data_IF_877234811826
#
_entry.id   IF_877234811826
#
_cell.length_a   1.000
_cell.length_b   1.000
_cell.length_c   1.000
_cell.angle_alpha   90.00
_cell.angle_beta   90.00
_cell.angle_gamma   90.00
#
_symmetry.space_group_name_H-M   'P 1'
#
loop_
_entity.id
_entity.type
_entity.pdbx_description
1 polymer ?
#
# COMPACT_ATOMS: atom_id res chain seq x y z
N UNK A 1 24.78 -9.34 5.01
CA UNK A 1 24.54 -9.50 4.12
C UNK A 1 23.32 -8.87 2.79
N UNK A 2 21.53 -9.26 3.74
CA UNK A 2 21.14 -8.72 2.44
C UNK A 2 20.52 -7.54 2.29
N UNK A 3 21.34 -5.99 2.60
CA UNK A 3 21.72 -4.81 1.94
C UNK A 3 22.42 -4.66 0.79
N UNK A 4 24.05 -5.81 0.67
CA UNK A 4 24.89 -5.17 0.28
C UNK A 4 24.63 -6.49 -0.92
N UNK A 5 23.60 -7.29 -0.72
CA UNK A 5 22.98 -8.38 -1.66
C UNK A 5 21.63 -7.56 -2.75
N UNK A 6 21.21 -6.13 -2.11
CA UNK A 6 20.36 -5.80 -2.63
C UNK A 6 21.00 -4.79 -3.29
N UNK A 7 22.33 -4.24 -2.94
CA UNK A 7 22.93 -3.39 -3.89
C UNK A 7 23.59 -3.89 -5.50
N UNK A 8 24.47 -4.76 -5.11
CA UNK A 8 24.87 -5.70 -5.81
C UNK A 8 23.80 -6.18 -7.45
N UNK A 9 22.29 -6.31 -6.94
CA UNK A 9 21.47 -6.63 -7.99
C UNK A 9 21.44 -5.43 -8.85
N UNK A 10 21.28 -3.90 -7.94
CA UNK A 10 20.32 -2.86 -8.65
C UNK A 10 21.68 -2.53 -10.03
N UNK A 11 23.43 -3.11 -9.48
CA UNK A 11 24.71 -2.62 -10.55
C UNK A 11 24.35 -3.44 -11.57
N UNK A 12 24.15 -5.26 -11.32
CA UNK A 12 23.71 -6.02 -12.01
C UNK A 12 22.76 -5.49 -13.22
N UNK A 13 21.13 -5.18 -12.81
CA UNK A 13 20.49 -4.66 -13.15
C UNK A 13 20.62 -3.70 -14.34
N UNK A 14 21.84 -2.47 -13.82
CA UNK A 14 22.26 -1.44 -14.35
C UNK A 14 23.07 -1.94 -15.65
N UNK A 15 23.70 -3.05 -15.52
CA UNK A 15 24.74 -3.47 -16.27
C UNK A 15 23.70 -3.83 -17.36
N UNK A 16 22.94 -4.52 -17.30
CA UNK A 16 21.94 -4.91 -18.17
C UNK A 16 21.38 -4.33 -19.16
N UNK A 17 21.07 -2.96 -18.43
CA UNK A 17 20.14 -2.46 -19.39
C UNK A 17 21.38 -0.94 -19.97
N UNK A 18 22.57 -0.89 -19.31
CA UNK A 18 23.50 -0.15 -20.04
C UNK A 18 24.13 -1.42 -21.66
N UNK A 19 23.98 -2.68 -20.99
CA UNK A 19 24.08 -3.22 -22.56
C UNK A 19 23.15 -3.63 -23.42
N UNK A 20 21.91 -3.46 -22.75
CA UNK A 20 20.84 -3.30 -23.90
C UNK A 20 20.90 -2.13 -24.75
N UNK A 21 20.73 -0.69 -23.96
CA UNK A 21 21.24 0.50 -24.87
C UNK A 21 22.50 0.73 -25.32
N UNK A 22 22.83 0.14 -25.63
CA UNK A 22 24.08 0.12 -26.03
C UNK A 22 24.38 -0.88 -27.35
N UNK A 23 23.59 -1.89 -27.16
CA UNK A 23 22.93 -3.04 -28.32
C UNK A 23 21.99 -2.02 -28.96
N UNK A 24 21.18 -1.50 -28.97
CA UNK A 24 20.02 -1.02 -29.20
C UNK A 24 20.41 0.35 -30.37
N UNK A 25 21.98 1.02 -29.82
CA UNK A 25 22.19 2.11 -30.19
C UNK A 25 23.12 2.09 -31.09
N UNK A 26 23.92 0.55 -31.38
CA UNK A 26 24.64 0.51 -32.50
C UNK A 26 23.93 -0.62 -33.07
N UNK A 27 22.55 -0.87 -33.84
CA UNK A 27 21.54 -1.46 -34.55
C UNK A 27 21.49 -1.06 -35.37
N UNK A 28 21.98 -1.12 -36.67
CA UNK A 28 21.75 -0.73 -38.00
C UNK A 28 20.84 -1.19 -38.70
N UNK A 29 20.21 -0.23 -39.63
CA UNK A 29 19.38 -1.00 -40.51
C UNK A 29 19.04 -2.22 -41.11
N UNK A 30 20.59 -2.39 -41.28
CA UNK A 30 21.17 -3.81 -42.26
C UNK A 30 21.28 -5.03 -41.22
N UNK A 31 21.03 -4.62 -40.05
CA UNK A 31 21.36 -5.51 -38.93
C UNK A 31 23.32 -5.58 -38.39
N UNK A 32 23.39 -4.68 -38.99
CA UNK A 32 24.86 -4.47 -38.53
C UNK A 32 25.98 -4.13 -37.70
N UNK A 33 26.25 -4.18 -36.42
CA UNK A 33 26.83 -3.90 -35.29
C UNK A 33 27.68 -2.48 -35.71
N UNK A 34 27.15 -1.34 -35.30
CA UNK A 34 28.13 -0.20 -35.74
C UNK A 34 29.61 -0.34 -34.70
N UNK A 35 30.84 0.13 -35.27
CA UNK A 35 31.70 -0.18 -34.71
C UNK A 35 32.27 1.68 -34.23
N UNK A 36 31.87 2.00 -34.23
CA UNK A 36 32.41 3.43 -34.11
C UNK A 36 31.63 4.02 -32.51
N UNK A 37 32.15 4.53 -31.56
CA UNK A 37 31.91 4.93 -30.76
C UNK A 37 31.13 6.43 -30.45
N UNK A 38 29.50 6.20 -30.01
CA UNK A 38 28.72 7.71 -30.33
C UNK A 38 29.22 9.00 -28.81
N UNK A 39 28.77 9.77 -28.98
CA UNK A 39 28.11 10.63 -27.38
C UNK A 39 27.21 10.04 -27.02
N UNK A 40 26.31 9.55 -27.94
CA UNK A 40 25.62 8.86 -26.89
C UNK A 40 25.72 7.34 -26.25
N UNK A 41 26.71 6.94 -26.10
CA UNK A 41 27.44 5.98 -25.67
C UNK A 41 28.58 6.12 -24.41
N UNK A 42 28.53 6.91 -24.33
CA UNK A 42 29.08 7.84 -23.91
C UNK A 42 28.37 8.37 -22.52
N UNK A 43 27.10 8.60 -23.06
CA UNK A 43 26.28 9.14 -21.96
C UNK A 43 25.17 8.16 -21.68
N UNK A 44 25.44 6.82 -21.91
CA UNK A 44 24.53 5.57 -21.25
C UNK A 44 25.97 4.84 -20.89
N UNK A 45 27.17 5.07 -20.70
CA UNK A 45 28.32 4.58 -19.56
C UNK A 45 27.87 5.77 -18.36
N UNK A 46 27.85 6.86 -18.65
CA UNK A 46 27.28 7.27 -17.17
C UNK A 46 26.52 7.06 -16.88
N UNK A 47 25.27 6.59 -17.48
CA UNK A 47 24.06 6.56 -16.93
C UNK A 47 23.92 5.10 -15.85
N UNK A 48 24.83 4.33 -16.71
CA UNK A 48 24.44 2.49 -16.14
C UNK A 48 26.15 2.69 -14.68
N UNK A 49 26.92 2.85 -15.01
CA UNK A 49 27.94 3.53 -13.83
C UNK A 49 27.56 3.96 -12.70
N UNK A 50 27.05 5.18 -12.87
CA UNK A 50 26.64 5.95 -11.81
C UNK A 50 25.43 6.95 -11.78
N UNK A 51 24.52 7.16 -12.74
CA UNK A 51 23.47 8.17 -12.56
C UNK A 51 22.37 7.32 -12.17
N UNK A 52 22.08 5.80 -12.60
CA UNK A 52 20.81 4.77 -12.30
C UNK A 52 21.01 4.48 -10.93
N UNK A 53 22.50 3.94 -10.78
CA UNK A 53 22.59 2.95 -9.32
C UNK A 53 22.74 3.91 -7.91
N UNK A 54 22.91 5.21 -8.55
CA UNK A 54 22.94 5.97 -7.39
C UNK A 54 21.55 6.84 -7.38
N UNK A 55 20.60 6.98 -7.77
CA UNK A 55 19.54 7.91 -8.11
C UNK A 55 18.92 7.09 -7.40
N UNK A 56 18.67 5.51 -8.10
CA UNK A 56 17.59 4.37 -7.37
C UNK A 56 17.88 4.42 -6.10
N UNK A 57 19.14 3.55 -5.34
CA UNK A 57 19.12 3.73 -4.12
C UNK A 57 18.89 4.82 -3.38
N UNK A 58 19.02 5.85 -3.59
CA UNK A 58 18.66 7.30 -3.59
C UNK A 58 17.28 7.25 -3.22
N UNK A 59 16.86 7.26 -4.46
CA UNK A 59 15.28 7.28 -4.21
C UNK A 59 14.16 5.99 -3.65
N UNK A 60 14.47 4.78 -3.34
CA UNK A 60 14.53 4.20 -2.43
C UNK A 60 14.59 4.46 -1.44
N UNK A 61 15.65 4.77 -0.68
CA UNK A 61 15.45 5.26 0.94
C UNK A 61 15.18 6.34 1.09
N UNK A 62 14.78 7.29 -0.07
CA UNK A 62 13.46 8.40 0.69
C UNK A 62 12.27 7.50 0.78
N UNK A 63 11.92 6.75 -0.88
CA UNK A 63 10.71 6.08 0.04
C UNK A 63 10.61 5.40 0.81
N UNK A 64 11.51 4.72 1.63
CA UNK A 64 11.32 3.64 2.66
C UNK A 64 11.13 4.60 4.11
N UNK A 65 11.76 5.80 4.30
CA UNK A 65 12.09 6.60 5.29
C UNK A 65 10.51 7.30 5.03
N UNK A 66 10.24 7.74 3.70
CA UNK A 66 8.74 8.74 3.79
C UNK A 66 7.29 8.06 4.23
N UNK A 67 7.35 6.71 2.80
CA UNK A 67 6.42 6.05 3.07
C UNK A 67 5.89 5.20 4.63
N UNK A 68 5.11 5.12 4.50
CA UNK A 68 4.41 4.04 5.77
C UNK A 68 4.80 2.64 5.45
N UNK A 69 5.69 2.18 5.95
CA UNK A 69 5.90 0.44 5.68
C UNK A 69 5.05 0.31 7.10
N UNK A 70 4.05 -0.04 6.48
CA UNK A 70 3.08 -1.69 7.09
C UNK A 70 4.03 -2.49 8.14
N UNK A 71 4.62 -2.39 9.27
CA UNK A 71 5.69 -3.24 9.80
C UNK A 71 5.89 -4.09 8.98
N UNK A 72 6.74 -4.79 8.50
CA UNK A 72 6.90 -6.43 7.97
C UNK A 72 6.52 -6.84 8.90
N UNK A 73 5.34 -7.63 8.43
CA UNK A 73 4.50 -8.31 9.45
C UNK A 73 5.19 -9.30 8.10
N UNK A 74 5.57 -10.46 9.72
CA UNK A 74 5.51 -11.85 8.86
C UNK A 74 4.45 -12.20 7.78
N UNK A 75 4.88 -12.84 6.90
CA UNK A 75 4.33 -13.74 5.84
C UNK A 75 3.16 -14.62 6.87
N UNK A 76 1.71 -14.01 7.31
CA UNK A 76 0.78 -14.81 7.68
C UNK A 76 0.93 -15.81 6.55
N UNK A 77 1.03 -17.49 7.21
CA UNK A 77 1.10 -18.31 6.14
C UNK A 77 -0.12 -18.79 5.91
N UNK A 78 -1.48 -18.04 6.43
CA UNK A 78 -2.84 -17.37 5.87
C UNK A 78 -2.68 -16.70 4.72
N UNK A 79 -1.77 -15.78 4.11
CA UNK A 79 -1.48 -14.84 2.51
C UNK A 79 -1.72 -15.87 1.54
N UNK A 80 -2.76 -16.51 1.39
CA UNK A 80 -3.01 -17.73 0.48
C UNK A 80 -4.25 -17.06 -0.59
N UNK A 81 -4.19 -16.11 -1.41
CA UNK A 81 -5.03 -16.20 -2.41
C UNK A 81 -5.65 -14.99 -2.97
N UNK A 82 -5.14 -13.87 -1.79
CA UNK A 82 -6.60 -12.53 -1.96
C UNK A 82 -5.16 -11.37 -1.96
N UNK A 83 -3.95 -11.36 -1.67
CA UNK A 83 -3.00 -10.28 -2.69
C UNK A 83 -2.31 -12.32 -4.05
N UNK A 84 -2.01 -10.95 -5.50
CA UNK A 84 -1.85 -11.84 -6.18
C UNK A 84 -0.72 -12.23 -6.02
N UNK A 85 0.24 -12.77 -5.21
CA UNK A 85 1.35 -13.13 -4.58
C UNK A 85 1.84 -14.29 -4.45
N UNK A 86 -0.01 -15.25 -3.78
CA UNK A 86 0.26 -16.39 -3.83
C UNK A 86 0.15 -17.59 -4.71
N UNK A 87 1.13 -18.52 -5.44
CA UNK A 87 0.90 -19.21 -6.15
C UNK A 87 0.17 -20.19 -6.27
N UNK A 88 -0.78 -20.64 -5.07
CA UNK A 88 -2.49 -21.35 -4.92
C UNK A 88 -2.89 -20.32 -3.99
N UNK A 89 -4.12 -20.85 -4.56
CA UNK A 89 -5.55 -20.58 -3.79
C UNK A 89 -5.88 -21.68 -3.15
N UNK A 90 -5.75 -21.40 -1.75
CA UNK A 90 -5.95 -22.85 -1.07
C UNK A 90 -7.48 -22.65 -0.89
N UNK A 91 -8.62 -22.98 -1.53
CA UNK A 91 -10.20 -23.40 -1.13
C UNK A 91 -10.02 -24.58 -0.20
N UNK A 92 -10.43 -24.13 0.76
CA UNK A 92 -10.54 -24.84 2.20
C UNK A 92 -12.23 -25.81 2.15
N UNK A 93 -12.04 -26.93 1.32
CA UNK A 93 -13.44 -27.65 1.45
C UNK A 93 -13.44 -28.53 2.82
N UNK A 94 -14.20 -28.78 3.17
CA UNK A 94 -14.93 -29.11 5.05
C UNK A 94 -14.01 -30.24 5.74
N UNK A 95 -13.15 -31.09 4.62
CA UNK A 95 -11.97 -31.96 5.08
C UNK A 95 -10.61 -31.91 4.14
N UNK A 96 -10.33 -30.96 3.16
CA UNK A 96 -8.81 -31.24 2.46
C UNK A 96 -9.02 -29.54 1.71
N UNK A 97 -7.72 -29.00 2.22
CA UNK A 97 -7.27 -27.44 1.68
C UNK A 97 -7.26 -28.13 -0.07
N UNK A 98 -7.57 -28.18 -1.09
CA UNK A 98 -7.28 -27.96 -2.20
C UNK A 98 -6.19 -27.02 -2.80
N UNK A 99 -5.13 -27.08 -3.28
CA UNK A 99 -4.16 -25.85 -3.67
C UNK A 99 -4.52 -25.99 -5.26
N UNK A 100 -5.22 -24.56 -5.71
CA UNK A 100 -5.46 -24.38 -6.89
C UNK A 100 -4.84 -23.31 -7.59
N UNK A 101 -3.47 -23.79 -8.41
CA UNK A 101 -2.73 -22.82 -9.24
C UNK A 101 -3.33 -21.30 -9.14
N UNK A 102 -2.95 -20.30 -8.88
CA UNK A 102 -3.27 -18.85 -9.28
C UNK A 102 -2.11 -18.64 -10.49
N UNK A 103 -3.10 -18.31 -11.70
CA UNK A 103 -2.81 -17.91 -13.02
C UNK A 103 -0.83 -17.65 -13.14
N UNK A 104 -0.41 -18.47 -13.28
CA UNK A 104 1.07 -18.37 -13.80
C UNK A 104 1.51 -17.37 -15.15
N UNK A 105 1.32 -16.95 -15.58
CA UNK A 105 -0.03 -15.24 -16.51
C UNK A 105 0.81 -14.15 -15.79
N UNK A 106 0.69 -14.10 -14.65
CA UNK A 106 0.48 -12.85 -13.55
C UNK A 106 1.77 -12.58 -13.42
N UNK A 107 2.78 -13.60 -12.69
CA UNK A 107 4.36 -13.20 -12.61
C UNK A 107 5.40 -12.37 -13.85
N UNK A 108 5.00 -13.56 -14.94
CA UNK A 108 5.42 -13.02 -15.65
C UNK A 108 5.65 -11.37 -16.16
N UNK A 109 4.17 -11.52 -16.46
CA UNK A 109 3.51 -9.86 -16.76
C UNK A 109 4.19 -8.94 -15.69
N UNK A 110 4.22 -9.33 -14.54
CA UNK A 110 4.55 -8.06 -13.17
C UNK A 110 6.30 -8.32 -12.99
N UNK A 111 6.60 -8.96 -14.00
CA UNK A 111 8.69 -9.11 -13.76
C UNK A 111 8.65 -7.70 -14.99
N UNK A 112 7.79 -8.65 -16.32
CA UNK A 112 7.78 -7.53 -17.18
C UNK A 112 7.61 -5.76 -17.31
N UNK A 113 6.50 -5.73 -16.09
CA UNK A 113 6.31 -4.85 -15.48
C UNK A 113 6.89 -3.49 -14.94
N UNK A 114 7.91 -4.50 -14.22
CA UNK A 114 8.98 -4.24 -12.95
C UNK A 114 10.43 -3.74 -14.06
N UNK A 115 10.47 -4.73 -15.04
CA UNK A 115 11.47 -4.37 -15.96
C UNK A 115 11.11 -2.78 -16.31
N UNK A 116 10.41 -3.03 -17.27
CA UNK A 116 9.97 -1.78 -17.85
C UNK A 116 9.60 0.02 -17.06
N UNK A 117 9.41 -0.51 -15.72
CA UNK A 117 9.25 0.36 -14.62
C UNK A 117 10.83 1.02 -14.57
N UNK A 118 11.95 -0.28 -14.43
CA UNK A 118 13.25 0.04 -14.10
C UNK A 118 13.87 0.94 -15.35
N UNK A 119 13.88 0.27 -16.39
CA UNK A 119 13.96 1.04 -17.65
C UNK A 119 13.69 2.17 -17.87
N UNK A 120 12.88 2.50 -17.31
CA UNK A 120 12.38 3.88 -17.79
C UNK A 120 12.63 4.83 -16.73
N UNK A 121 13.07 4.59 -15.19
CA UNK A 121 13.93 5.02 -14.20
C UNK A 121 15.52 5.00 -14.73
N UNK A 122 15.93 3.91 -15.47
CA UNK A 122 17.13 3.69 -16.03
C UNK A 122 17.15 5.29 -17.18
N UNK A 123 16.51 5.41 -17.90
CA UNK A 123 16.49 6.63 -19.01
C UNK A 123 16.51 7.92 -18.59
N UNK A 124 15.25 8.27 -17.60
CA UNK A 124 15.47 9.44 -16.45
C UNK A 124 16.12 9.91 -15.53
N UNK A 125 17.23 8.22 -15.53
CA UNK A 125 18.01 8.59 -14.05
C UNK A 125 18.99 10.15 -14.11
N UNK A 126 19.48 10.58 -14.94
CA UNK A 126 20.25 12.33 -14.94
C UNK A 126 19.08 12.91 -14.20
N UNK A 127 18.52 13.55 -14.90
CA UNK A 127 17.19 14.38 -14.60
C UNK A 127 16.22 13.88 -13.17
N UNK A 128 16.50 12.43 -12.52
CA UNK A 128 15.70 12.34 -11.41
C UNK A 128 16.88 12.87 -10.63
N UNK A 129 18.06 12.30 -10.39
CA UNK A 129 19.25 12.89 -9.69
C UNK A 129 19.53 14.46 -9.41
N UNK A 130 19.66 15.43 -10.69
CA UNK A 130 19.49 16.45 -10.72
C UNK A 130 18.55 16.88 -9.67
N UNK A 131 17.24 16.40 -9.77
CA UNK A 131 16.24 17.26 -9.21
C UNK A 131 16.04 16.65 -7.67
N UNK A 132 16.28 15.29 -7.69
CA UNK A 132 16.56 15.18 -6.23
C UNK A 132 17.82 16.06 -5.56
N UNK A 133 19.20 16.36 -5.92
CA UNK A 133 20.16 17.15 -5.54
C UNK A 133 19.70 18.89 -5.46
N UNK A 134 18.44 19.31 -6.59
CA UNK A 134 17.78 20.35 -6.08
C UNK A 134 17.01 20.61 -4.87
N UNK A 135 16.08 18.91 -4.93
CA UNK A 135 15.54 19.36 -3.71
C UNK A 135 16.32 19.43 -2.73
N UNK A 136 17.21 19.07 -2.81
CA UNK A 136 17.78 18.90 -1.28
C UNK A 136 18.84 20.41 -1.11
N UNK A 137 19.33 20.97 -2.07
CA UNK A 137 19.41 22.08 -1.66
C UNK A 137 19.01 23.47 -1.22
N UNK A 138 17.66 23.08 -2.14
CA UNK A 138 16.64 24.34 -1.40
C UNK A 138 15.86 23.49 -0.36
N UNK A 139 15.98 22.69 0.36
CA UNK A 139 15.02 21.86 1.25
C UNK A 139 13.33 22.01 0.70
N UNK A 140 13.56 21.89 -0.46
CA UNK A 140 12.16 21.25 -0.83
C UNK A 140 11.80 19.73 -1.05
N UNK A 141 10.55 19.44 -0.07
CA UNK A 141 10.18 18.36 0.26
C UNK A 141 9.41 17.59 -0.67
N UNK A 142 9.77 17.99 -1.79
CA UNK A 142 9.10 17.40 -3.37
C UNK A 142 8.86 15.88 -2.99
N UNK A 143 9.55 15.06 -3.32
CA UNK A 143 9.20 13.66 -2.78
C UNK A 143 8.58 13.44 -2.06
N UNK A 144 8.89 13.61 -0.47
CA UNK A 144 8.32 13.26 0.36
C UNK A 144 6.67 13.72 0.56
N UNK A 145 5.95 14.89 0.09
CA UNK A 145 5.39 15.21 -0.51
C UNK A 145 4.28 14.42 -1.80
N UNK A 146 4.81 14.25 -2.54
CA UNK A 146 4.44 13.28 -3.86
C UNK A 146 4.09 11.79 -3.20
N UNK A 147 5.05 11.23 -2.15
CA UNK A 147 4.53 10.00 -1.74
C UNK A 147 3.80 10.09 -0.87
N UNK A 148 3.69 11.34 0.27
CA UNK A 148 2.53 11.16 0.99
C UNK A 148 1.06 11.66 0.20
N UNK A 149 1.05 12.08 -1.00
CA UNK A 149 -0.06 12.06 -1.63
C UNK A 149 -0.19 11.11 -2.31
N UNK A 150 0.58 10.34 -2.64
CA UNK A 150 0.55 9.00 -3.73
C UNK A 150 0.03 7.86 -2.36
N UNK A 151 -0.14 8.17 -1.13
CA UNK A 151 -0.41 7.48 -0.24
C UNK A 151 -1.88 7.70 0.41
N UNK A 152 -1.74 8.97 0.44
CA UNK A 152 -3.26 9.78 0.81
C UNK A 152 -4.54 9.54 -0.20
N UNK A 153 -3.90 9.72 -1.79
CA UNK A 153 -4.72 8.67 -2.66
C UNK A 153 -5.20 7.50 -2.93
N UNK A 154 -3.92 6.36 -2.58
CA UNK A 154 -3.89 5.05 -2.18
C UNK A 154 -5.42 4.94 -1.13
N UNK A 155 -5.11 5.33 -0.01
CA UNK A 155 -6.00 5.09 1.02
C UNK A 155 -7.52 5.58 0.71
N UNK A 156 -7.67 7.03 0.33
CA UNK A 156 -8.97 7.37 -0.47
C UNK A 156 -9.54 6.26 -1.25
N UNK A 157 -8.74 5.37 -2.44
CA UNK A 157 -9.24 4.52 -3.09
C UNK A 157 -9.34 3.19 -2.47
N UNK A 158 -9.10 3.01 -1.43
CA UNK A 158 -9.07 1.80 -0.49
C UNK A 158 -10.50 2.21 0.16
N UNK A 159 -10.66 3.24 0.81
CA UNK A 159 -11.61 3.83 1.61
C UNK A 159 -13.67 4.18 0.24
N UNK A 160 -13.20 4.18 -0.80
CA UNK A 160 -14.26 4.34 -1.69
C UNK A 160 -15.33 3.45 -1.33
N UNK A 161 -16.60 4.09 -1.24
CA UNK A 161 -17.82 3.39 -0.90
C UNK A 161 -17.77 2.04 -1.77
N UNK A 162 -18.09 0.92 -0.79
CA UNK A 162 -18.30 -0.46 -1.66
C UNK A 162 -19.16 -1.31 -0.62
N UNK A 163 -19.22 -2.44 -1.10
CA UNK A 163 -20.43 -3.35 -0.17
C UNK A 163 -19.69 -3.43 1.61
N UNK A 164 -17.73 -3.60 1.54
CA UNK A 164 -17.68 -3.83 2.87
C UNK A 164 -17.53 -2.14 3.60
N UNK A 165 -17.05 -1.13 2.60
CA UNK A 165 -16.91 0.20 3.60
C UNK A 165 -18.16 1.06 2.98
N UNK A 166 -18.88 1.77 3.94
CA UNK A 166 -19.77 2.70 3.63
C UNK A 166 -18.85 4.00 4.42
N UNK A 167 -18.51 5.42 3.81
CA UNK A 167 -18.02 6.38 4.23
C UNK A 167 -19.35 7.20 4.60
N UNK A 168 -19.21 7.50 5.71
CA UNK A 168 -20.10 8.52 6.55
C UNK A 168 -19.49 9.85 7.14
N UNK A 169 -20.46 10.98 7.14
CA UNK A 169 -20.35 12.28 7.53
C UNK A 169 -20.70 12.12 9.29
N UNK A 170 -20.36 13.14 10.36
CA UNK A 170 -20.28 13.67 11.46
C UNK A 170 -22.03 13.00 12.06
N UNK A 171 -22.65 13.57 10.76
CA UNK A 171 -24.15 13.64 11.18
C UNK A 171 -24.67 12.24 11.18
N UNK A 172 -24.32 11.52 10.36
CA UNK A 172 -24.73 10.14 10.50
C UNK A 172 -23.98 9.39 10.75
N UNK A 173 -22.76 9.37 11.03
CA UNK A 173 -21.56 9.01 12.37
C UNK A 173 -22.66 8.91 13.86
N UNK A 174 -23.26 10.31 14.10
CA UNK A 174 -24.09 10.58 15.27
C UNK A 174 -25.32 9.86 15.32
N UNK A 175 -26.15 9.31 14.36
CA UNK A 175 -27.20 8.42 13.84
C UNK A 175 -26.61 7.17 14.37
N UNK A 176 -26.22 6.62 13.84
CA UNK A 176 -25.36 5.03 13.61
C UNK A 176 -25.36 4.69 14.74
N UNK A 177 -24.66 5.94 15.92
CA UNK A 177 -24.23 4.96 17.64
C UNK A 177 -25.54 5.37 18.10
N UNK A 178 -26.27 6.45 17.98
CA UNK A 178 -27.69 6.33 18.48
C UNK A 178 -28.73 5.09 18.22
N UNK A 179 -28.65 4.39 16.96
CA UNK A 179 -29.25 3.06 16.24
C UNK A 179 -28.85 1.96 17.11
N UNK A 180 -29.58 1.29 18.50
CA UNK A 180 -29.92 0.46 19.04
C UNK A 180 -29.26 -1.14 18.22
N UNK A 181 -28.03 -0.82 17.19
CA UNK A 181 -28.08 -1.97 16.12
C UNK A 181 -26.55 -1.97 15.87
N UNK A 182 -26.04 -2.88 16.24
CA UNK A 182 -25.05 -4.14 15.91
C UNK A 182 -23.66 -3.01 14.59
N UNK A 183 -23.18 -2.31 14.53
CA UNK A 183 -22.39 -1.40 13.92
C UNK A 183 -20.98 -1.39 14.04
N UNK A 184 -20.00 -1.94 12.91
CA UNK A 184 -18.54 -1.77 12.82
C UNK A 184 -18.38 -0.38 12.36
N UNK A 185 -17.64 0.47 13.42
CA UNK A 185 -16.96 1.86 12.96
C UNK A 185 -15.73 2.08 12.95
N UNK A 186 -14.97 2.69 11.55
CA UNK A 186 -13.82 2.93 11.60
C UNK A 186 -13.71 4.62 11.34
N UNK A 187 -13.04 5.16 12.08
CA UNK A 187 -12.37 6.27 12.23
C UNK A 187 -11.03 6.93 12.15
N UNK A 188 -10.86 7.34 10.97
CA UNK A 188 -9.45 7.25 10.14
C UNK A 188 -9.47 8.82 9.70
N UNK A 189 -8.24 8.62 8.34
CA UNK A 189 -7.81 9.72 7.93
C UNK A 189 -6.50 9.60 7.19
N UNK A 190 -6.85 9.98 5.85
CA UNK A 190 -5.88 9.87 4.86
C UNK A 190 -4.39 10.51 5.28
N UNK A 191 -4.68 11.67 5.64
CA UNK A 191 -3.63 12.63 6.19
C UNK A 191 -2.56 12.26 7.82
N UNK A 192 -3.76 10.64 8.36
CA UNK A 192 -3.28 10.23 9.31
C UNK A 192 -2.00 9.35 8.91
N UNK A 193 -0.98 9.37 9.63
CA UNK A 193 0.00 7.78 9.11
C UNK A 193 -0.36 6.77 10.35
N UNK A 194 -0.95 6.50 11.29
CA UNK A 194 -1.54 4.97 11.77
C UNK A 194 -2.60 4.72 11.05
N UNK A 195 -3.91 5.10 10.08
CA UNK A 195 -4.76 5.24 9.56
C UNK A 195 -4.14 4.57 8.18
N UNK A 196 -3.37 5.30 7.63
CA UNK A 196 -2.60 4.89 6.02
C UNK A 196 -2.07 3.26 6.85
N UNK A 197 -1.45 2.54 7.33
CA UNK A 197 -0.94 1.62 8.30
C UNK A 197 -2.21 0.33 8.51
N UNK A 198 -3.16 0.99 9.05
CA UNK A 198 -4.06 -0.08 9.63
C UNK A 198 -5.06 -0.18 8.38
N UNK A 199 -5.59 0.79 7.11
CA UNK A 199 -6.50 0.23 6.52
C UNK A 199 -6.11 -0.82 5.71
N UNK A 200 -4.89 -1.07 5.19
CA UNK A 200 -4.75 -2.44 4.23
C UNK A 200 -5.03 -3.78 5.42
N UNK A 201 -4.74 -3.64 6.44
CA UNK A 201 -5.15 -4.86 7.09
C UNK A 201 -6.70 -4.79 7.33
N UNK A 202 -7.22 -3.69 7.86
CA UNK A 202 -8.83 -3.53 8.17
C UNK A 202 -9.63 -4.37 6.73
N UNK A 203 -8.60 -3.79 5.68
CA UNK A 203 -9.98 -4.29 4.67
C UNK A 203 -9.53 -5.81 4.32
N UNK A 204 -8.55 -6.16 4.50
CA UNK A 204 -8.37 -8.00 4.79
C UNK A 204 -8.98 -8.75 5.08
N UNK A 205 -9.05 -8.12 6.81
CA UNK A 205 -10.15 -8.48 7.83
C UNK A 205 -11.41 -8.62 7.22
N UNK A 206 -12.06 -7.27 7.05
CA UNK A 206 -13.28 -7.29 6.64
C UNK A 206 -13.96 -8.38 5.60
N UNK A 207 -12.69 -8.67 4.32
CA UNK A 207 -12.89 -8.92 3.50
C UNK A 207 -12.87 -11.10 3.90
N UNK A 208 -12.14 -11.21 4.62
CA UNK A 208 -11.98 -12.40 4.92
C UNK A 208 -13.78 -12.69 5.67
N UNK A 209 -14.07 -12.13 6.44
CA UNK A 209 -15.30 -12.21 7.50
C UNK A 209 -16.62 -11.10 6.77
N UNK A 210 -16.71 -11.14 5.68
CA UNK A 210 -17.47 -10.29 4.84
C UNK A 210 -18.52 -9.03 5.87
N UNK A 211 -17.87 -8.25 6.71
CA UNK A 211 -18.24 -7.14 7.42
C UNK A 211 -18.11 -5.92 6.86
N UNK A 212 -19.00 -5.38 7.17
CA UNK A 212 -18.86 -3.79 6.80
C UNK A 212 -18.78 -2.62 7.55
N UNK A 213 -18.19 -2.03 7.17
CA UNK A 213 -17.44 -0.93 8.06
C UNK A 213 -18.16 0.47 7.79
N UNK A 214 -18.40 1.37 8.74
CA UNK A 214 -18.88 3.00 8.82
C UNK A 214 -17.74 3.06 8.88
N UNK A 215 -17.24 4.17 7.57
CA UNK A 215 -15.72 4.87 7.53
C UNK A 215 -16.35 6.57 7.66
N UNK A 216 -15.39 7.11 9.13
CA UNK A 216 -15.67 8.62 9.05
C UNK A 216 -14.05 8.92 8.92
N UNK A 217 -14.15 9.91 8.08
CA UNK A 217 -12.61 10.55 7.98
C UNK A 217 -12.79 11.88 8.41
N UNK A 218 -12.43 12.09 9.88
CA UNK A 218 -11.75 13.29 10.55
C UNK A 218 -11.21 14.40 10.04
N UNK A 219 -10.38 13.91 9.20
CA UNK A 219 -9.79 15.75 8.62
C UNK A 219 -10.60 16.37 7.44
N UNK A 220 -11.80 15.59 7.05
CA UNK A 220 -13.06 16.48 6.32
C UNK A 220 -13.81 16.88 7.32
N UNK A 221 -14.11 17.19 8.59
CA UNK A 221 -14.52 17.84 9.52
C UNK A 221 -13.77 18.72 10.53
N UNK A 222 -14.68 19.28 11.50
CA UNK A 222 -14.05 20.54 12.26
C UNK A 222 -13.44 19.52 13.33
N UNK A 223 -12.59 19.74 14.08
CA UNK A 223 -12.14 19.43 15.24
C UNK A 223 -13.18 20.00 16.29
N UNK A 224 -13.39 21.21 16.40
CA UNK A 224 -14.49 21.51 17.02
C UNK A 224 -15.64 21.04 17.48
N UNK A 225 -16.74 20.40 15.97
CA UNK A 225 -17.76 19.46 16.06
C UNK A 225 -17.63 17.94 16.75
N UNK A 226 -16.77 17.46 15.72
CA UNK A 226 -16.77 16.04 16.60
C UNK A 226 -16.30 15.45 17.83
N UNK A 227 -15.31 16.35 18.01
CA UNK A 227 -14.55 16.23 19.59
C UNK A 227 -15.56 16.18 20.85
N UNK A 228 -16.28 16.99 20.82
CA UNK A 228 -17.61 16.78 21.96
C UNK A 228 -18.49 15.23 21.64
N UNK A 229 -18.50 14.57 20.88
CA UNK A 229 -19.21 12.91 20.33
C UNK A 229 -17.77 12.06 20.82
N UNK A 230 -16.47 12.72 20.23
CA UNK A 230 -15.23 11.79 20.39
C UNK A 230 -15.37 11.79 22.36
N UNK A 231 -15.56 12.64 23.12
CA UNK A 231 -15.26 12.56 24.35
C UNK A 231 -16.23 11.93 24.94
N UNK A 232 -17.80 11.85 24.56
CA UNK A 232 -18.71 11.37 25.06
C UNK A 232 -18.67 10.18 24.85
N UNK A 233 -18.04 9.26 23.66
CA UNK A 233 -17.54 8.00 23.86
C UNK A 233 -16.54 7.34 23.95
N UNK A 234 -15.62 8.10 24.94
CA UNK A 234 -14.32 7.72 25.55
C UNK A 234 -13.34 7.44 24.31
N UNK A 235 -13.63 8.37 23.13
CA UNK A 235 -11.97 8.36 22.48
C UNK A 235 -11.24 9.17 22.68
N UNK A 236 -10.22 8.10 22.94
CA UNK A 236 -9.02 8.83 23.50
C UNK A 236 -7.54 8.91 22.30
N UNK A 237 -7.61 8.31 21.29
CA UNK A 237 -6.54 7.98 20.27
C UNK A 237 -7.20 7.70 19.27
N UNK A 238 -6.40 8.36 17.92
CA UNK A 238 -7.18 8.28 16.58
C UNK A 238 -5.80 7.64 15.86
N UNK A 239 -5.90 6.82 15.32
CA UNK A 239 -7.48 6.32 14.46
C UNK A 239 -8.16 5.44 15.47
N UNK A 240 -9.30 5.01 15.26
CA UNK A 240 -9.80 3.82 16.26
C UNK A 240 -11.06 3.45 15.55
N UNK A 241 -11.36 2.27 16.20
CA UNK A 241 -12.33 0.87 15.34
C UNK A 241 -12.89 1.04 16.63
N UNK A 242 -13.79 1.14 16.37
CA UNK A 242 -15.59 0.65 17.18
C UNK A 242 -16.40 -0.15 17.04
N UNK A 243 -17.36 -0.66 17.82
CA UNK A 243 -18.21 -1.30 17.49
C UNK A 243 -19.23 -0.41 18.42
N UNK A 244 -20.47 -0.24 17.46
CA UNK A 244 -21.49 -0.44 18.66
C UNK A 244 -22.64 -1.33 18.79
N UNK A 245 -22.79 -1.74 20.15
CA UNK A 245 -23.22 -2.91 20.57
C UNK A 245 -25.18 -2.38 20.15
N UNK A 246 -25.91 -3.50 20.52
CA UNK A 246 -27.35 -3.71 20.23
C UNK A 246 -28.15 -2.76 21.36
N UNK A 247 -27.61 -2.34 23.16
CA UNK A 247 -27.54 -1.41 23.93
C UNK A 247 -27.01 -0.05 24.11
N UNK A 248 -26.54 0.52 22.65
CA UNK A 248 -26.25 1.91 22.33
C UNK A 248 -25.10 2.45 22.99
N UNK A 249 -24.24 1.29 23.75
CA UNK A 249 -22.82 1.09 24.58
C UNK A 249 -22.14 0.89 23.10
N UNK A 250 -20.40 1.56 23.00
CA UNK A 250 -19.56 1.53 22.42
C UNK A 250 -18.37 1.23 23.11
N UNK A 251 -17.77 0.01 22.16
CA UNK A 251 -16.75 -0.90 23.03
C UNK A 251 -15.38 -0.39 21.57
N UNK A 252 -14.18 0.27 22.08
CA UNK A 252 -13.62 0.37 21.09
C UNK A 252 -12.45 -0.72 21.02
N UNK A 253 -12.18 -1.33 19.68
CA UNK A 253 -11.39 -2.52 19.18
C UNK A 253 -9.81 -1.84 19.53
N UNK A 254 -8.97 -2.69 20.20
CA UNK A 254 -7.57 -2.75 20.00
C UNK A 254 -6.64 -2.78 18.50
N UNK A 255 -6.31 -1.93 17.60
CA UNK A 255 -6.31 -2.32 16.48
C UNK A 255 -4.66 -3.06 15.99
N UNK A 256 -4.08 -3.58 17.13
CA UNK A 256 -2.79 -4.71 17.59
C UNK A 256 -3.69 -5.65 17.31
N UNK A 257 -4.56 -5.72 17.71
CA UNK A 257 -5.61 -7.21 17.49
C UNK A 257 -6.74 -7.54 16.71
N UNK A 258 -6.55 -6.65 15.37
CA UNK A 258 -7.69 -6.04 14.68
C UNK A 258 -8.23 -7.64 13.87
N UNK A 259 -7.67 -8.98 13.37
CA UNK A 259 -7.89 -9.83 12.50
C UNK A 259 -8.81 -10.40 13.66
N UNK A 260 -8.21 -10.60 15.15
CA UNK A 260 -8.68 -11.72 16.07
C UNK A 260 -10.05 -10.58 16.20
N UNK A 261 -9.89 -9.67 16.58
CA UNK A 261 -11.07 -9.15 16.96
C UNK A 261 -12.34 -8.80 16.27
N UNK A 262 -12.09 -8.70 14.75
CA UNK A 262 -13.17 -8.63 13.87
C UNK A 262 -14.02 -10.51 13.69
N UNK A 263 -13.34 -11.12 13.72
CA UNK A 263 -13.70 -12.31 13.64
C UNK A 263 -14.25 -12.90 14.68
N UNK A 264 -14.00 -12.29 15.67
CA UNK A 264 -15.05 -12.66 17.35
C UNK A 264 -16.18 -11.75 16.46
N UNK A 265 -16.04 -10.63 16.43
CA UNK A 265 -17.68 -9.86 16.35
C UNK A 265 -17.94 -10.41 15.38
N UNK A 266 -17.69 -10.90 14.09
CA UNK A 266 -18.58 -11.37 13.12
C UNK A 266 -19.23 -12.57 13.50
N UNK A 267 -18.39 -13.46 14.42
CA UNK A 267 -19.29 -14.47 15.18
C UNK A 267 -20.65 -13.97 15.95
N UNK A 268 -20.40 -12.91 16.82
CA UNK A 268 -21.71 -12.71 17.28
C UNK A 268 -22.65 -12.06 16.88
N UNK A 269 -22.48 -11.11 15.95
CA UNK A 269 -23.22 -10.73 15.42
C UNK A 269 -24.18 -11.36 13.98
N UNK A 270 -23.72 -12.88 13.84
CA UNK A 270 -24.59 -14.03 13.23
C UNK A 270 -25.28 -14.36 13.88
N UNK A 271 -24.98 -14.60 15.22
CA UNK A 271 -25.17 -14.92 16.88
C UNK A 271 -26.96 -14.64 17.12
N UNK A 272 -26.45 -13.05 16.52
CA UNK A 272 -27.79 -12.34 17.81
C UNK A 272 -28.74 -12.12 16.47
N UNK A 273 -28.40 -12.35 15.26
CA UNK A 273 -29.88 -12.24 14.12
C UNK A 273 -30.79 -13.63 14.06
N UNK A 274 -30.23 -14.92 14.66
CA UNK A 274 -30.88 -16.00 14.49
C UNK A 274 -31.24 -16.31 16.19
N UNK A 275 -32.45 -16.00 16.38
CA UNK A 275 -33.31 -16.03 17.22
C UNK A 275 -33.33 -17.29 17.42
N UNK A 276 -33.13 -18.01 18.84
CA UNK A 276 -33.60 -19.45 19.18
C UNK A 276 -35.10 -19.02 19.47
#
# INVERSE_FOLDING_TARGET
MRKTLSIIGIYLLSFIYFVMILFLSHLTNTYALRTTITPLDLINSLTGLLFFPVSLIWFRALIRNTRDNPGATSESTLNRGVDSSAYFLAVQTSNATVLIPGGYDSIIFKVLLLFCIDLILYIFSLPLLILMILSKIFNWHLFETIILAVESHRYRSEMKPSKLISPVDLQKLTALIQESQFKLIFIGSPRDRLSRLIVPKLKYALKLNSMQVYYFDFADADPDDYQSLFNRLGITTLPSLMITNGDGSVTSIDLDHLEKAIQFWSQKSTSEIQPR
#
